data_IF_167474290977
#
_entry.id   IF_167474290977
#
_cell.length_a   1.000
_cell.length_b   1.000
_cell.length_c   1.000
_cell.angle_alpha   90.00
_cell.angle_beta   90.00
_cell.angle_gamma   90.00
#
_symmetry.space_group_name_H-M   'P 1'
#
loop_
_entity.id
_entity.type
_entity.pdbx_description
1 polymer ?
#
# COMPACT_ATOMS: atom_id res chain seq x y z
N UNK A 1 -29.38 7.71 29.10
CA UNK A 1 -28.07 7.46 30.08
C UNK A 1 -27.84 9.18 30.67
N UNK A 2 -27.23 8.83 31.63
CA UNK A 2 -26.59 10.25 32.29
C UNK A 2 -25.27 9.33 32.70
N UNK A 3 -24.01 10.34 32.48
CA UNK A 3 -22.32 10.60 33.06
C UNK A 3 -22.83 11.91 33.71
N UNK A 4 -21.19 12.01 34.65
CA UNK A 4 -21.04 12.94 35.77
C UNK A 4 -20.10 12.98 36.37
N UNK A 5 -19.40 13.99 35.88
CA UNK A 5 -17.80 13.56 36.33
C UNK A 5 -18.10 15.05 37.66
N UNK A 6 -17.59 14.06 38.67
CA UNK A 6 -17.37 14.91 40.08
C UNK A 6 -16.12 14.37 40.84
N UNK A 7 -15.35 15.71 41.31
CA UNK A 7 -14.00 15.48 41.62
C UNK A 7 -13.20 14.44 40.53
N UNK A 8 -12.64 13.36 41.61
CA UNK A 8 -11.40 12.29 40.66
C UNK A 8 -12.67 11.00 40.35
N UNK A 9 -14.12 11.31 39.92
CA UNK A 9 -14.76 10.18 39.64
C UNK A 9 -16.22 10.27 38.55
N UNK A 10 -16.34 9.14 37.94
CA UNK A 10 -17.12 9.94 36.68
C UNK A 10 -18.55 8.81 37.67
N UNK A 11 -19.84 8.95 37.20
CA UNK A 11 -20.92 8.49 37.92
C UNK A 11 -21.86 8.29 37.04
N UNK A 12 -22.59 7.50 36.83
CA UNK A 12 -23.79 7.36 35.59
C UNK A 12 -24.69 6.81 36.19
N UNK A 13 -25.53 6.99 35.39
CA UNK A 13 -27.05 6.81 35.92
C UNK A 13 -27.76 5.65 34.51
N UNK A 14 -27.75 4.87 34.77
CA UNK A 14 -28.37 3.14 33.70
C UNK A 14 -30.09 3.32 32.81
N UNK A 15 -30.54 3.52 34.67
CA UNK A 15 -32.56 3.46 34.91
C UNK A 15 -32.57 4.89 34.69
N UNK A 16 -33.69 5.11 34.20
CA UNK A 16 -34.16 6.53 33.95
C UNK A 16 -34.93 6.77 34.97
N UNK A 17 -35.12 7.46 36.06
CA UNK A 17 -35.32 7.63 37.34
C UNK A 17 -34.24 6.97 38.53
N UNK A 18 -33.94 6.15 38.63
CA UNK A 18 -32.82 5.56 38.84
C UNK A 18 -32.05 6.20 39.64
N UNK A 19 -31.06 5.98 40.56
CA UNK A 19 -30.11 6.41 41.53
C UNK A 19 -28.64 6.62 40.44
N UNK A 20 -28.13 7.84 40.92
CA UNK A 20 -26.37 7.89 39.92
C UNK A 20 -25.59 7.31 41.06
N UNK A 21 -24.74 5.98 40.33
CA UNK A 21 -24.05 5.55 40.96
C UNK A 21 -22.34 5.96 40.90
N UNK A 22 -21.40 5.58 41.63
CA UNK A 22 -20.30 5.76 40.71
C UNK A 22 -19.71 4.69 40.14
N UNK A 23 -19.08 5.00 38.74
CA UNK A 23 -18.51 3.79 38.26
C UNK A 23 -17.11 3.32 38.93
N UNK A 24 -16.36 2.51 37.83
CA UNK A 24 -14.92 1.82 38.62
C UNK A 24 -14.03 3.01 38.72
N UNK A 25 -13.05 3.29 39.62
CA UNK A 25 -12.26 4.06 39.81
C UNK A 25 -11.17 4.16 38.46
N UNK A 26 -10.98 5.54 37.69
CA UNK A 26 -10.25 5.65 37.15
C UNK A 26 -8.64 5.39 36.79
N UNK A 27 -7.98 5.52 36.59
CA UNK A 27 -6.41 5.34 36.40
C UNK A 27 -5.56 5.88 36.99
N UNK A 28 -4.49 5.34 38.29
CA UNK A 28 -3.61 6.40 38.88
C UNK A 28 -3.79 7.48 38.23
N UNK A 29 -3.32 8.67 38.96
CA UNK A 29 -3.19 10.26 38.57
C UNK A 29 -4.26 10.91 38.32
N UNK A 30 -5.82 10.29 37.79
CA UNK A 30 -7.01 11.47 37.57
C UNK A 30 -7.03 12.42 39.14
N UNK A 31 -7.01 13.76 38.01
CA UNK A 31 -7.26 14.66 39.16
C UNK A 31 -9.16 14.77 38.82
N UNK A 32 -9.37 16.42 39.40
CA UNK A 32 -11.05 16.74 39.35
C UNK A 32 -11.37 16.62 37.79
N UNK A 33 -12.28 15.88 37.50
CA UNK A 33 -12.92 15.88 35.83
C UNK A 33 -13.43 16.91 35.90
N UNK A 34 -12.77 17.34 34.32
CA UNK A 34 -12.85 18.50 34.03
C UNK A 34 -14.67 18.45 33.11
N UNK A 35 -14.44 17.61 32.11
CA UNK A 35 -15.78 17.15 31.19
C UNK A 35 -15.37 15.56 30.59
N UNK A 36 -16.97 15.34 30.24
CA UNK A 36 -17.55 13.58 29.89
C UNK A 36 -17.82 14.12 28.58
N UNK A 37 -17.38 13.44 27.74
CA UNK A 37 -17.96 13.04 26.58
C UNK A 37 -18.73 11.47 26.18
N UNK A 38 -19.61 11.54 25.14
CA UNK A 38 -20.44 9.69 25.26
C UNK A 38 -20.68 9.59 23.45
N UNK A 39 -19.96 7.96 23.65
CA UNK A 39 -20.77 7.92 22.00
C UNK A 39 -22.49 7.97 21.93
N UNK A 40 -22.97 8.67 21.36
CA UNK A 40 -24.31 8.79 21.44
C UNK A 40 -25.45 7.43 20.33
N UNK A 41 -24.71 6.70 19.79
CA UNK A 41 -24.63 5.24 19.45
C UNK A 41 -24.93 4.10 20.41
N UNK A 42 -23.75 4.36 20.74
CA UNK A 42 -23.47 3.28 22.34
C UNK A 42 -22.73 4.18 23.55
N UNK A 43 -23.72 4.18 24.51
CA UNK A 43 -23.41 4.79 25.72
C UNK A 43 -22.84 4.03 26.58
N UNK A 44 -22.36 2.84 26.25
CA UNK A 44 -21.09 1.93 26.99
C UNK A 44 -19.89 2.54 26.82
N UNK A 45 -19.57 3.45 26.09
CA UNK A 45 -18.74 3.89 25.18
C UNK A 45 -18.50 5.47 25.36
N UNK A 46 -17.49 5.59 26.78
CA UNK A 46 -17.38 6.86 27.46
C UNK A 46 -16.17 7.57 27.63
N UNK A 47 -15.79 8.61 27.49
CA UNK A 47 -14.56 9.43 27.92
C UNK A 47 -14.68 10.36 28.87
N UNK A 48 -13.95 10.32 29.09
CA UNK A 48 -13.84 11.73 30.68
C UNK A 48 -12.15 12.09 30.71
N UNK A 49 -12.07 13.65 31.20
CA UNK A 49 -10.72 13.96 31.30
C UNK A 49 -10.65 14.89 32.32
N UNK A 50 -9.28 14.99 33.32
CA UNK A 50 -8.96 15.54 34.34
C UNK A 50 -7.98 16.85 33.03
N UNK A 51 -7.01 17.31 33.72
CA UNK A 51 -6.36 18.77 33.85
C UNK A 51 -5.50 18.38 32.35
N UNK A 52 -4.78 16.92 32.61
CA UNK A 52 -3.79 16.52 32.01
C UNK A 52 -3.99 15.33 31.69
N UNK A 53 -5.22 14.41 32.18
CA UNK A 53 -5.01 13.33 31.60
C UNK A 53 -6.76 12.99 30.75
N UNK A 54 -6.72 11.89 29.87
CA UNK A 54 -8.03 11.62 29.09
C UNK A 54 -7.92 10.27 29.25
N UNK A 55 -9.45 9.95 29.59
CA UNK A 55 -9.96 8.54 29.97
C UNK A 55 -10.79 7.80 29.27
N UNK A 56 -10.81 6.59 28.80
CA UNK A 56 -11.73 6.24 27.86
C UNK A 56 -12.28 4.76 28.70
N UNK A 57 -13.51 4.34 28.92
CA UNK A 57 -14.17 3.42 28.86
C UNK A 57 -14.90 2.33 27.34
N UNK A 58 -14.93 1.20 27.42
CA UNK A 58 -16.19 0.83 26.18
C UNK A 58 -17.34 -0.11 27.18
N UNK A 59 -16.99 -0.20 28.58
CA UNK A 59 -18.21 -0.59 29.09
C UNK A 59 -19.18 -0.17 30.17
N UNK A 60 -19.57 0.77 30.16
CA UNK A 60 -19.81 1.42 30.35
C UNK A 60 -19.71 2.44 31.75
N UNK A 61 -18.15 2.39 32.42
CA UNK A 61 -17.47 2.65 33.40
C UNK A 61 -17.34 1.39 34.06
N UNK A 62 -17.49 0.32 33.92
CA UNK A 62 -16.71 -0.85 34.51
C UNK A 62 -15.33 -1.12 34.66
N UNK A 63 -14.62 -0.70 33.54
CA UNK A 63 -12.86 -0.23 33.46
C UNK A 63 -12.55 1.06 33.23
N UNK A 64 -12.03 1.38 32.99
CA UNK A 64 -11.11 2.49 32.68
C UNK A 64 -9.73 2.34 31.83
N UNK A 65 -9.41 2.84 30.92
CA UNK A 65 -8.35 2.96 30.38
C UNK A 65 -7.54 4.66 30.18
N UNK A 66 -6.57 4.61 30.60
CA UNK A 66 -5.94 5.89 30.02
C UNK A 66 -5.31 5.88 29.00
N UNK A 67 -5.84 6.71 27.97
CA UNK A 67 -5.57 7.56 26.00
C UNK A 67 -5.18 8.28 26.12
N UNK A 68 -4.44 8.76 27.43
CA UNK A 68 -3.18 10.32 27.39
C UNK A 68 -2.36 10.35 26.17
N UNK A 69 -1.53 9.10 26.02
CA UNK A 69 -0.49 9.22 25.11
C UNK A 69 0.53 9.69 24.65
N UNK A 70 0.19 10.32 23.44
CA UNK A 70 1.47 11.56 23.16
C UNK A 70 0.94 12.86 23.45
N UNK A 71 -0.34 13.14 23.41
CA UNK A 71 -0.89 14.63 23.93
C UNK A 71 -0.24 15.29 24.60
N UNK A 72 0.27 14.84 25.88
CA UNK A 72 0.85 16.41 26.73
C UNK A 72 2.55 16.08 26.14
N UNK A 73 2.81 15.35 25.15
CA UNK A 73 4.08 16.33 24.15
C UNK A 73 3.89 17.19 23.32
N UNK A 74 2.68 16.96 22.60
CA UNK A 74 2.17 17.97 21.72
C UNK A 74 1.55 18.94 22.29
N UNK A 75 0.80 18.68 23.04
CA UNK A 75 -0.21 19.70 23.43
C UNK A 75 0.07 20.34 24.81
N UNK A 76 -0.18 21.81 25.34
CA UNK A 76 -0.26 22.31 26.65
C UNK A 76 -1.25 21.89 27.87
N UNK A 77 -1.07 21.29 28.74
CA UNK A 77 -1.99 20.64 29.58
C UNK A 77 -3.08 21.80 30.09
N UNK A 78 -3.88 21.60 30.81
CA UNK A 78 -4.88 22.27 30.77
C UNK A 78 -6.52 21.74 30.03
N UNK A 79 -6.80 21.21 30.40
CA UNK A 79 -7.48 20.00 29.11
C UNK A 79 -9.37 20.39 29.50
N UNK A 80 -10.24 21.26 29.32
CA UNK A 80 -10.89 21.41 29.69
C UNK A 80 -12.22 21.23 28.85
N UNK A 81 -12.15 20.64 28.12
CA UNK A 81 -13.43 20.19 27.15
C UNK A 81 -13.25 18.78 25.91
N UNK A 82 -14.13 17.83 26.23
CA UNK A 82 -13.90 16.43 25.56
C UNK A 82 -15.36 16.45 24.40
N UNK A 83 -15.16 16.41 23.01
CA UNK A 83 -16.44 15.84 22.39
C UNK A 83 -16.46 14.87 21.68
N UNK A 84 -17.04 13.74 21.16
CA UNK A 84 -17.49 12.67 20.60
C UNK A 84 -17.85 13.48 18.85
N UNK A 85 -16.76 12.98 17.80
CA UNK A 85 -17.46 13.38 16.16
C UNK A 85 -17.84 11.95 15.80
N UNK A 86 -18.97 11.63 15.72
CA UNK A 86 -19.24 10.57 14.64
C UNK A 86 -18.47 10.12 13.40
N UNK A 87 -17.90 9.37 12.97
CA UNK A 87 -17.75 9.14 11.94
C UNK A 87 -18.34 8.01 10.83
N UNK A 88 -18.17 7.73 9.61
CA UNK A 88 -19.29 7.26 8.62
C UNK A 88 -18.33 5.39 8.89
N UNK A 89 -17.47 5.63 8.97
CA UNK A 89 -16.33 4.48 9.22
C UNK A 89 -15.54 4.09 10.41
N UNK A 90 -14.76 5.91 11.39
CA UNK A 90 -14.39 5.60 12.68
C UNK A 90 -14.46 6.96 13.55
N UNK A 91 -14.87 6.85 14.38
CA UNK A 91 -14.50 8.16 15.17
C UNK A 91 -14.29 8.68 16.10
N UNK A 92 -13.95 9.36 16.23
CA UNK A 92 -13.22 10.76 17.14
C UNK A 92 -13.17 11.86 18.26
N UNK A 93 -12.57 11.65 18.98
CA UNK A 93 -12.52 12.61 20.55
C UNK A 93 -12.12 13.32 20.39
N UNK A 94 -12.78 14.81 20.36
CA UNK A 94 -11.73 15.98 20.08
C UNK A 94 -11.47 16.68 21.54
N UNK A 95 -10.31 17.09 21.83
CA UNK A 95 -9.88 17.47 23.35
C UNK A 95 -9.68 18.73 23.20
N UNK A 96 -10.33 20.26 23.81
CA UNK A 96 -9.74 21.65 23.76
C UNK A 96 -8.87 21.38 24.80
N UNK A 97 -8.26 22.08 24.75
CA UNK A 97 -6.33 22.56 25.68
C UNK A 97 -6.02 24.24 25.76
N UNK A 98 -5.16 24.66 26.44
CA UNK A 98 -4.15 25.60 26.48
C UNK A 98 -3.97 25.82 24.64
N UNK A 99 -3.06 24.96 24.29
CA UNK A 99 -2.59 25.19 22.87
C UNK A 99 -3.53 24.92 21.48
N UNK A 100 -4.71 24.74 21.75
CA UNK A 100 -6.31 24.39 20.67
C UNK A 100 -6.63 23.30 20.92
N UNK A 101 -7.17 22.77 19.80
CA UNK A 101 -7.93 21.29 19.56
C UNK A 101 -7.36 20.43 19.31
N UNK A 102 -6.95 19.41 20.02
CA UNK A 102 -6.31 18.11 19.51
C UNK A 102 -7.00 16.53 19.16
N UNK A 103 -7.02 15.93 18.80
CA UNK A 103 -8.04 15.03 18.46
C UNK A 103 -7.36 13.47 18.42
N UNK A 104 -8.08 12.47 18.87
CA UNK A 104 -7.24 10.71 18.46
C UNK A 104 -8.78 10.46 17.82
N UNK A 105 -8.41 9.21 17.48
CA UNK A 105 -9.47 8.32 16.22
C UNK A 105 -9.87 7.34 17.49
N UNK A 106 -11.31 6.80 17.61
CA UNK A 106 -11.50 5.84 18.73
C UNK A 106 -10.05 4.11 18.65
N UNK A 107 -9.96 4.05 17.01
CA UNK A 107 -9.32 2.80 17.01
C UNK A 107 -8.11 2.89 17.44
N UNK A 108 -7.04 4.62 17.56
CA UNK A 108 -5.77 4.49 18.06
C UNK A 108 -6.19 5.55 19.31
N UNK A 109 -6.86 5.53 20.20
CA UNK A 109 -7.25 6.60 21.25
C UNK A 109 -6.02 7.35 22.09
N UNK A 110 -4.87 6.57 22.02
CA UNK A 110 -3.23 6.89 21.95
C UNK A 110 -2.60 7.75 21.44
N UNK A 111 -3.17 8.05 20.46
CA UNK A 111 -1.99 9.09 18.79
C UNK A 111 -3.46 10.07 18.76
N UNK A 112 -2.45 11.07 19.63
CA UNK A 112 -3.60 12.64 18.97
C UNK A 112 -2.95 13.62 18.10
N UNK A 113 -3.44 14.18 17.92
CA UNK A 113 -3.09 14.83 16.28
C UNK A 113 -3.93 16.37 16.56
N UNK A 114 -2.75 17.38 16.36
CA UNK A 114 -3.53 18.68 16.02
C UNK A 114 -4.78 19.15 14.74
N UNK A 115 -5.84 19.33 15.13
CA UNK A 115 -7.20 19.47 14.56
C UNK A 115 -6.84 20.92 14.37
N UNK A 116 -5.86 21.20 12.64
CA UNK A 116 -5.50 22.08 11.71
C UNK A 116 -6.68 22.52 10.63
N UNK A 117 -7.01 23.80 11.27
CA UNK A 117 -7.36 24.50 10.21
C UNK A 117 -7.45 26.18 10.20
N UNK A 118 -6.14 26.70 11.14
CA UNK A 118 -5.65 27.86 11.24
C UNK A 118 -6.12 28.02 12.74
N UNK A 119 -6.71 27.80 12.96
CA UNK A 119 -7.10 27.92 15.03
C UNK A 119 -5.28 28.07 15.23
N UNK A 120 -5.15 29.28 16.11
CA UNK A 120 -3.40 29.33 16.44
C UNK A 120 -3.72 29.22 17.73
N UNK A 121 -2.52 28.65 18.52
CA UNK A 121 -2.33 28.40 20.24
C UNK A 121 -3.22 29.57 20.51
N UNK A 122 -4.42 28.85 21.43
CA UNK A 122 -5.26 29.40 22.27
C UNK A 122 -5.73 28.32 22.98
N UNK A 123 -6.30 28.87 24.42
CA UNK A 123 -7.18 28.48 25.29
C UNK A 123 -8.09 27.71 24.88
N UNK A 124 -8.86 26.93 24.34
CA UNK A 124 -9.93 26.27 24.06
C UNK A 124 -10.69 25.83 25.39
N UNK A 125 -12.43 26.94 25.34
CA UNK A 125 -12.84 26.85 26.55
C UNK A 125 -14.04 25.16 26.74
N UNK A 126 -14.77 25.87 25.58
CA UNK A 126 -15.51 24.40 25.33
C UNK A 126 -15.59 23.98 23.80
N UNK A 127 -15.86 22.56 23.51
CA UNK A 127 -15.63 22.11 21.76
C UNK A 127 -17.45 21.61 22.02
N UNK A 128 -18.13 22.17 20.84
CA UNK A 128 -19.22 21.73 20.70
C UNK A 128 -19.53 20.87 18.86
N UNK A 129 -20.32 19.50 19.01
CA UNK A 129 -20.16 18.85 17.80
C UNK A 129 -21.59 19.04 17.23
N UNK A 130 -22.09 20.04 16.22
CA UNK A 130 -23.16 19.76 15.12
C UNK A 130 -23.15 18.58 14.63
N UNK A 131 -24.10 17.40 14.52
CA UNK A 131 -23.90 16.40 14.00
C UNK A 131 -24.77 16.40 12.28
N UNK A 132 -25.66 17.01 12.62
CA UNK A 132 -26.29 17.91 11.50
C UNK A 132 -26.20 18.53 10.03
N UNK A 133 -25.31 19.56 10.89
CA UNK A 133 -24.80 20.57 10.05
C UNK A 133 -23.28 20.01 9.71
N UNK A 134 -22.61 18.92 10.35
CA UNK A 134 -21.05 18.42 10.41
C UNK A 134 -20.28 19.22 10.40
N UNK A 135 -20.41 19.98 11.44
CA UNK A 135 -19.51 21.01 12.50
C UNK A 135 -19.40 21.19 13.73
N UNK A 136 -17.51 21.20 13.92
CA UNK A 136 -16.89 20.91 15.01
C UNK A 136 -17.12 22.73 15.44
N UNK A 137 -17.21 23.05 16.64
CA UNK A 137 -17.28 24.26 17.03
C UNK A 137 -16.61 24.74 18.13
N UNK A 138 -15.51 25.73 18.30
CA UNK A 138 -14.58 25.87 19.17
C UNK A 138 -15.00 27.24 19.69
N UNK A 139 -14.65 27.46 21.30
CA UNK A 139 -15.03 28.43 21.81
C UNK A 139 -13.57 28.77 22.56
N UNK A 140 -13.14 29.97 22.47
CA UNK A 140 -11.86 30.02 22.41
C UNK A 140 -11.54 31.62 23.83
N UNK A 141 -10.82 31.73 24.16
CA UNK A 141 -10.67 32.83 25.06
C UNK A 141 -9.40 33.85 24.38
N UNK A 142 -10.81 34.89 24.21
CA UNK A 142 -10.21 36.08 23.35
C UNK A 142 -9.97 36.16 21.97
N UNK A 143 -10.45 35.04 21.48
CA UNK A 143 -10.02 35.00 19.56
C UNK A 143 -11.72 34.63 19.42
N UNK A 144 -12.45 34.53 19.71
CA UNK A 144 -13.66 34.27 19.20
C UNK A 144 -14.30 33.13 19.13
N UNK A 145 -15.10 32.08 18.56
CA UNK A 145 -15.44 30.84 17.74
C UNK A 145 -15.08 31.05 16.30
N UNK A 146 -14.46 29.67 16.79
CA UNK A 146 -13.92 28.62 15.07
C UNK A 146 -14.60 27.54 14.95
N UNK A 147 -14.32 27.08 13.96
CA UNK A 147 -15.18 26.09 13.41
C UNK A 147 -14.61 25.16 12.60
N UNK A 148 -14.59 23.90 11.88
CA UNK A 148 -14.28 22.98 11.35
C UNK A 148 -15.83 22.58 10.48
N UNK A 149 -15.69 22.62 9.46
CA UNK A 149 -16.70 21.75 8.54
C UNK A 149 -16.16 20.60 8.14
N UNK A 150 -17.59 19.80 7.85
CA UNK A 150 -16.84 18.17 7.16
C UNK A 150 -16.24 17.80 8.76
N UNK A 151 -16.19 18.02 9.98
CA UNK A 151 -15.67 17.35 10.99
C UNK A 151 -15.81 15.72 11.48
N UNK A 152 -16.34 15.39 10.94
CA UNK A 152 -16.98 13.72 10.52
C UNK A 152 -15.87 13.18 9.61
N UNK A 153 -15.24 13.83 8.37
CA UNK A 153 -14.63 13.46 8.00
C UNK A 153 -13.29 14.03 8.12
N UNK A 154 -12.92 15.18 8.31
CA UNK A 154 -11.36 15.97 8.71
C UNK A 154 -10.81 15.06 9.88
N UNK A 155 -11.88 14.89 11.02
CA UNK A 155 -11.20 14.50 12.24
C UNK A 155 -10.98 12.43 11.95
N UNK A 156 -12.50 12.08 11.05
CA UNK A 156 -12.06 10.53 10.98
C UNK A 156 -11.82 10.06 10.08
N UNK A 157 -11.15 10.88 8.54
CA UNK A 157 -10.91 10.75 7.77
C UNK A 157 -9.27 10.43 7.61
N UNK A 158 -8.65 8.98 7.01
CA UNK A 158 -7.41 8.98 7.03
C UNK A 158 -6.49 9.12 5.73
N UNK A 159 -6.46 9.83 5.53
CA UNK A 159 -6.26 10.69 3.91
C UNK A 159 -5.15 9.93 3.48
N UNK A 160 -3.42 10.15 3.84
CA UNK A 160 -2.92 9.16 3.85
C UNK A 160 -2.45 8.90 4.68
N UNK A 161 -2.57 7.18 4.79
CA UNK A 161 -2.04 6.26 5.35
C UNK A 161 -0.80 6.03 5.91
N UNK A 162 0.02 6.31 6.26
CA UNK A 162 1.37 5.93 6.73
C UNK A 162 1.84 5.33 7.75
N UNK A 163 2.24 4.14 7.04
CA UNK A 163 2.77 2.70 7.99
C UNK A 163 4.34 2.95 8.28
N UNK A 164 4.74 2.93 9.29
CA UNK A 164 6.02 2.61 10.11
C UNK A 164 6.39 1.48 10.89
N UNK A 165 7.66 1.07 10.76
CA UNK A 165 8.23 -0.44 11.83
C UNK A 165 8.01 0.54 13.17
N UNK A 166 7.95 1.52 13.67
CA UNK A 166 7.12 2.05 14.93
C UNK A 166 5.81 1.95 15.03
N UNK A 167 5.15 1.60 13.80
CA UNK A 167 4.02 1.48 14.36
C UNK A 167 3.40 -0.03 15.52
N UNK A 168 2.11 -0.02 16.20
CA UNK A 168 2.07 -0.99 16.98
C UNK A 168 1.69 -2.39 16.23
N UNK A 169 2.90 -3.74 16.95
CA UNK A 169 3.41 -4.69 16.31
C UNK A 169 4.39 -4.57 15.75
N UNK A 170 5.56 -3.47 15.52
CA UNK A 170 6.66 -3.71 14.83
C UNK A 170 7.58 -3.77 16.31
N UNK A 171 9.01 -4.13 15.91
CA UNK A 171 9.91 -3.73 16.99
C UNK A 171 10.65 -2.81 16.74
N UNK A 172 10.15 -1.21 16.36
CA UNK A 172 10.44 -0.09 15.70
C UNK A 172 11.69 -0.04 14.92
N UNK A 173 11.90 0.79 14.70
CA UNK A 173 13.31 1.61 13.47
C UNK A 173 14.64 1.39 13.33
N UNK A 174 15.01 0.52 12.92
CA UNK A 174 16.65 0.94 12.60
C UNK A 174 17.37 0.03 14.44
N UNK A 175 16.84 -1.07 14.62
CA UNK A 175 16.80 -1.81 15.56
C UNK A 175 18.38 -2.96 15.07
N UNK A 176 17.90 -3.23 13.89
CA UNK A 176 19.00 -4.65 13.19
C UNK A 176 17.66 -5.63 13.26
N UNK A 177 16.52 -5.50 13.06
CA UNK A 177 15.99 -6.37 12.39
C UNK A 177 14.92 -6.54 12.04
N UNK A 178 14.81 -7.38 10.53
CA UNK A 178 14.04 -6.92 9.86
C UNK A 178 12.60 -6.46 9.90
N UNK A 179 11.85 -5.70 9.16
CA UNK A 179 10.00 -5.55 9.56
C UNK A 179 9.11 -6.32 8.02
N UNK A 180 8.22 -6.70 8.69
CA UNK A 180 7.56 -7.35 7.98
C UNK A 180 6.57 -6.64 7.36
N UNK A 181 6.02 -5.58 6.79
CA UNK A 181 4.65 -5.07 6.42
C UNK A 181 3.62 -6.17 5.34
N UNK A 182 2.61 -5.93 5.88
CA UNK A 182 1.55 -6.51 4.50
C UNK A 182 0.00 -5.89 4.76
N UNK A 183 0.12 -5.28 3.12
CA UNK A 183 -1.09 -4.55 3.24
C UNK A 183 -2.43 -5.50 2.49
N UNK A 184 -3.72 -5.39 3.32
CA UNK A 184 -4.69 -5.93 2.38
C UNK A 184 -5.88 -5.75 2.85
N UNK A 185 -6.74 -5.97 2.24
CA UNK A 185 -7.92 -5.83 2.71
C UNK A 185 -8.78 -6.75 3.62
N UNK A 186 -9.55 -6.36 4.53
CA UNK A 186 -10.11 -7.28 5.19
C UNK A 186 -10.89 -8.26 4.63
N UNK A 187 -11.57 -9.57 5.22
CA UNK A 187 -12.28 -10.52 4.30
C UNK A 187 -13.63 -9.94 3.75
N UNK A 188 -14.41 -8.65 4.10
CA UNK A 188 -15.68 -8.29 3.92
C UNK A 188 -15.17 -6.99 2.79
N UNK A 189 -13.91 -6.72 2.03
CA UNK A 189 -13.70 -5.89 1.86
C UNK A 189 -13.85 -4.47 1.85
N UNK A 190 -14.35 -4.25 3.31
CA UNK A 190 -14.74 -2.60 3.94
C UNK A 190 -13.74 -2.01 4.32
N UNK A 191 -11.91 -2.66 4.62
CA UNK A 191 -11.19 -2.03 5.90
C UNK A 191 -9.87 -2.41 5.19
N UNK A 192 -8.97 -1.69 4.93
CA UNK A 192 -7.44 -2.03 4.99
C UNK A 192 -6.73 -2.34 6.04
N UNK A 193 -6.42 -3.59 6.21
CA UNK A 193 -5.54 -4.43 7.55
C UNK A 193 -4.18 -4.16 6.94
N UNK A 194 -3.13 -3.47 8.15
CA UNK A 194 -2.03 -3.40 8.00
C UNK A 194 -1.63 -4.26 9.08
N UNK A 195 -0.63 -5.39 8.79
CA UNK A 195 -0.25 -6.28 9.62
C UNK A 195 1.30 -6.20 9.83
N UNK A 196 1.79 -6.01 10.49
CA UNK A 196 3.38 -5.91 10.73
C UNK A 196 3.83 -7.36 11.96
N UNK A 197 4.73 -7.65 11.08
CA UNK A 197 5.67 -8.99 11.68
C UNK A 197 4.54 -9.82 12.18
N UNK A 198 3.70 -9.82 11.39
CA UNK A 198 2.42 -11.13 11.54
C UNK A 198 1.23 -10.94 12.63
N UNK A 199 1.56 -9.56 13.53
CA UNK A 199 0.37 -9.03 13.95
C UNK A 199 -0.45 -8.02 13.67
N UNK A 200 -1.66 -7.84 13.60
CA UNK A 200 -2.72 -6.66 13.08
C UNK A 200 -2.42 -5.58 13.92
N UNK A 201 -1.35 -4.53 12.70
CA UNK A 201 -0.89 -3.47 13.61
C UNK A 201 -2.17 -2.06 13.84
N UNK A 202 -3.08 -2.21 12.19
CA UNK A 202 -4.32 -1.39 12.35
C UNK A 202 -5.02 -1.90 11.28
N UNK A 203 -6.72 -1.83 11.18
CA UNK A 203 -7.37 -1.84 10.67
C UNK A 203 -8.58 -0.73 10.07
N UNK A 204 -8.28 -0.02 9.12
CA UNK A 204 -9.11 1.23 8.95
C UNK A 204 -9.85 0.76 7.80
N UNK A 205 -11.40 2.07 8.15
CA UNK A 205 -12.11 1.70 6.53
C UNK A 205 -11.83 2.13 5.56
N UNK A 206 -11.89 1.37 4.70
CA UNK A 206 -11.14 1.64 3.11
C UNK A 206 -11.56 2.99 2.72
N UNK A 207 -13.27 3.72 3.00
CA UNK A 207 -13.79 4.72 2.03
C UNK A 207 -12.51 6.03 3.42
N UNK A 208 -12.47 5.65 4.13
CA UNK A 208 -11.19 6.93 4.57
C UNK A 208 -9.98 7.00 4.25
N UNK A 209 -9.40 5.84 3.37
CA UNK A 209 -8.06 6.16 2.77
C UNK A 209 -7.79 6.41 1.59
N UNK A 210 -7.25 7.79 1.48
CA UNK A 210 -7.25 8.11 -0.19
C UNK A 210 -5.57 7.42 -0.71
N UNK A 211 -4.54 7.15 -0.17
CA UNK A 211 -3.38 6.88 -0.29
C UNK A 211 -2.81 5.96 0.73
N UNK A 212 -2.03 5.19 0.59
CA UNK A 212 -0.70 4.23 1.23
C UNK A 212 0.30 4.94 1.18
N UNK A 213 1.08 5.00 2.04
CA UNK A 213 2.22 5.15 2.57
C UNK A 213 2.87 4.35 3.26
N UNK A 214 3.95 3.22 2.79
CA UNK A 214 4.53 2.39 4.13
C UNK A 214 6.24 2.99 3.51
N UNK A 215 6.67 3.65 5.07
CA UNK A 215 8.42 3.57 4.64
C UNK A 215 9.06 2.65 5.85
N UNK A 216 9.87 2.20 5.32
CA UNK A 216 10.88 0.85 5.70
C UNK A 216 11.75 1.53 6.64
N UNK A 217 12.84 1.25 6.85
CA UNK A 217 13.77 1.30 7.99
C UNK A 217 15.34 1.10 6.89
N UNK A 218 16.64 1.36 8.40
CA UNK A 218 17.38 1.19 7.64
C UNK A 218 17.79 -0.77 7.88
N UNK A 219 17.06 -1.37 8.16
CA UNK A 219 16.77 -2.77 8.32
C UNK A 219 16.22 -3.45 7.06
N UNK A 220 16.58 -4.83 6.42
CA UNK A 220 16.16 -5.55 5.75
C UNK A 220 14.33 -5.63 5.97
N UNK A 221 13.62 -4.50 5.03
CA UNK A 221 12.05 -4.61 5.08
C UNK A 221 11.66 -5.13 3.52
N UNK A 222 10.23 -6.07 4.50
CA UNK A 222 9.73 -6.07 3.44
C UNK A 222 7.92 -5.96 3.50
N UNK A 223 7.56 -5.55 2.11
CA UNK A 223 6.23 -5.17 2.16
C UNK A 223 5.67 -6.27 1.33
N UNK A 224 4.29 -6.85 1.83
CA UNK A 224 3.41 -7.52 1.09
C UNK A 224 2.25 -6.97 0.86
N UNK A 225 1.81 -6.48 -0.46
CA UNK A 225 0.92 -5.73 -0.94
C UNK A 225 -0.44 -7.47 -1.66
N UNK A 226 -1.28 -7.60 -0.56
CA UNK A 226 -2.04 -8.96 -0.85
C UNK A 226 -3.70 -8.00 -1.60
N UNK A 227 -3.58 -8.69 -2.72
CA UNK A 227 -5.02 -8.45 -3.71
C UNK A 227 -6.41 -9.34 -3.49
N UNK A 228 -6.07 -10.24 -2.64
CA UNK A 228 -7.38 -11.26 -2.61
C UNK A 228 -8.42 -10.58 -2.67
N UNK A 229 -9.05 -9.65 -1.79
CA UNK A 229 -9.89 -9.04 -1.47
C UNK A 229 -10.63 -7.56 -2.24
N UNK A 230 -9.88 -7.57 -3.33
CA UNK A 230 -9.58 -6.11 -3.56
C UNK A 230 -10.49 -5.87 -5.26
N UNK A 231 -11.26 -7.11 -5.18
CA UNK A 231 -12.40 -7.22 -6.25
C UNK A 231 -13.98 -6.39 -6.31
N UNK A 232 -14.66 -5.71 -6.72
CA UNK A 232 -13.78 -4.48 -7.46
C UNK A 232 -12.87 -3.44 -6.79
N UNK A 233 -12.10 -2.75 -7.44
CA UNK A 233 -10.89 -1.92 -7.06
C UNK A 233 -11.79 -0.53 -5.89
N UNK A 234 -11.61 -0.75 -4.37
CA UNK A 234 -11.89 0.20 -3.94
C UNK A 234 -10.65 1.06 -3.86
N UNK A 235 -10.96 2.80 -3.46
CA UNK A 235 -10.13 3.62 -3.09
C UNK A 235 -9.14 3.32 -2.16
N UNK A 236 -7.64 2.92 -2.11
CA UNK A 236 -7.06 4.25 -1.98
C UNK A 236 -6.99 4.91 -3.39
N UNK A 237 -6.04 5.51 -4.11
CA UNK A 237 -5.18 6.05 -5.32
C UNK A 237 -4.40 5.54 -5.84
N UNK A 238 -3.82 4.92 -4.70
CA UNK A 238 -2.25 4.11 -5.09
C UNK A 238 -1.80 3.64 -3.47
N UNK A 239 -0.51 3.30 -3.72
CA UNK A 239 0.67 2.55 -2.78
C UNK A 239 2.04 3.33 -2.54
N UNK A 240 2.62 3.78 -1.87
CA UNK A 240 4.23 4.03 -2.28
C UNK A 240 5.15 3.39 -1.21
N UNK A 241 5.90 2.83 -1.66
CA UNK A 241 6.68 1.99 -0.60
C UNK A 241 8.59 2.64 -0.92
N UNK A 242 8.55 3.10 0.10
CA UNK A 242 10.59 3.98 1.09
C UNK A 242 10.67 2.61 1.40
N UNK A 243 11.33 1.78 1.15
CA UNK A 243 11.98 1.29 1.53
C UNK A 243 13.13 1.37 2.22
N UNK A 244 13.82 2.42 2.26
CA UNK A 244 15.22 2.69 3.11
C UNK A 244 16.37 2.53 2.71
N UNK A 245 17.00 1.88 3.57
CA UNK A 245 18.07 1.23 3.48
C UNK A 245 18.71 0.13 4.02
N UNK A 246 18.88 -1.14 2.89
CA UNK A 246 19.02 -2.29 3.33
C UNK A 246 18.80 -3.11 2.21
N UNK A 247 18.71 -4.50 2.46
CA UNK A 247 17.92 -5.56 1.06
C UNK A 247 16.66 -5.50 1.27
N UNK A 248 15.91 -4.41 0.75
CA UNK A 248 14.62 -5.06 1.08
C UNK A 248 13.77 -5.48 -0.19
N UNK A 249 12.84 -5.80 0.15
CA UNK A 249 11.83 -6.50 -0.86
C UNK A 249 10.25 -6.29 -0.70
N UNK A 250 9.68 -6.14 -2.24
CA UNK A 250 8.35 -6.33 -2.29
C UNK A 250 7.75 -7.69 -2.84
N UNK A 251 6.02 -7.90 -2.11
CA UNK A 251 5.54 -8.90 -2.43
C UNK A 251 4.01 -8.70 -3.29
N UNK A 252 4.20 -8.73 -4.53
CA UNK A 252 2.46 -8.41 -5.05
C UNK A 252 1.66 -10.02 -5.11
N UNK A 253 0.91 -9.87 -4.11
CA UNK A 253 0.13 -11.07 -4.45
C UNK A 253 -1.53 -11.16 -3.90
N UNK A 254 -2.09 -12.46 -4.06
CA UNK A 254 -3.80 -12.01 -4.14
C UNK A 254 -4.46 -12.36 -5.68
N UNK A 255 -5.66 -12.18 -5.55
CA UNK A 255 -6.16 -11.44 -6.69
C UNK A 255 -6.22 -12.19 -8.23
N UNK A 256 -6.32 -11.48 -8.95
CA UNK A 256 -6.16 -11.20 -10.40
C UNK A 256 -6.12 -10.14 -11.14
N UNK A 257 -5.22 -9.76 -12.14
CA UNK A 257 -5.20 -8.52 -13.26
C UNK A 257 -5.33 -8.88 -14.44
N UNK A 258 -6.10 -8.05 -15.11
CA UNK A 258 -6.48 -7.99 -16.79
C UNK A 258 -4.89 -7.63 -17.50
N UNK A 259 -3.82 -6.96 -16.64
CA UNK A 259 -2.61 -6.18 -17.17
C UNK A 259 -1.84 -5.75 -15.79
N UNK A 260 -0.39 -6.31 -15.61
CA UNK A 260 0.45 -5.88 -15.13
C UNK A 260 1.55 -5.29 -15.75
N UNK A 261 2.10 -3.90 -15.77
CA UNK A 261 2.98 -3.09 -15.99
C UNK A 261 3.79 -3.50 -15.15
N UNK A 262 5.14 -3.99 -15.26
CA UNK A 262 6.61 -3.15 -14.42
C UNK A 262 6.99 -2.53 -14.86
N UNK A 263 7.64 -1.33 -14.35
CA UNK A 263 8.49 -0.05 -15.06
C UNK A 263 9.58 -0.14 -13.65
N UNK A 264 11.07 0.24 -14.32
CA UNK A 264 11.65 0.16 -13.90
C UNK A 264 12.89 1.81 -14.34
N UNK A 265 13.07 2.42 -13.33
CA UNK A 265 13.48 3.90 -13.59
C UNK A 265 15.33 3.32 -12.62
N UNK A 266 15.45 2.52 -11.82
CA UNK A 266 16.65 2.39 -11.56
C UNK A 266 16.83 1.05 -11.09
N UNK A 267 18.10 0.13 -10.69
CA UNK A 267 18.21 -0.89 -10.00
C UNK A 267 17.16 -1.04 -9.22
N UNK A 268 16.72 0.07 -8.31
CA UNK A 268 16.58 -0.11 -6.89
C UNK A 268 14.76 0.57 -7.03
N UNK A 269 14.72 1.24 -7.98
CA UNK A 269 13.39 2.21 -7.99
C UNK A 269 12.39 1.72 -8.63
N UNK A 270 11.11 2.14 -8.93
CA UNK A 270 10.04 1.84 -9.77
C UNK A 270 9.06 2.11 -9.94
N UNK A 271 7.86 1.08 -10.82
CA UNK A 271 6.70 1.14 -10.23
C UNK A 271 6.10 -0.08 -11.09
N UNK A 272 4.21 -0.56 -10.15
CA UNK A 272 3.78 -1.39 -10.61
C UNK A 272 2.83 -1.04 -10.47
N UNK A 273 1.91 -1.45 -11.85
CA UNK A 273 0.43 -0.37 -12.94
C UNK A 273 -0.15 -1.87 -12.74
N UNK A 274 -1.37 -2.39 -11.55
CA UNK A 274 -2.03 -3.03 -12.24
C UNK A 274 -3.62 -2.78 -12.84
N UNK A 275 -3.99 -3.38 -13.57
CA UNK A 275 -5.45 -2.93 -14.26
C UNK A 275 -6.11 -4.35 -13.46
N UNK A 276 -6.89 -3.88 -12.60
CA UNK A 276 -8.03 -4.76 -11.97
C UNK A 276 -9.37 -4.38 -12.59
N UNK A 277 -10.11 -5.21 -13.38
CA UNK A 277 -11.21 -4.89 -13.45
C UNK A 277 -11.80 -3.40 -14.55
N UNK A 278 -10.72 -3.02 -15.07
CA UNK A 278 -10.54 -1.94 -15.80
C UNK A 278 -10.36 -0.95 -14.85
N UNK A 279 -9.65 -1.14 -13.72
CA UNK A 279 -9.35 0.57 -13.46
C UNK A 279 -7.66 -0.14 -12.70
N UNK A 280 -7.04 0.87 -12.66
CA UNK A 280 -5.95 0.83 -12.52
C UNK A 280 -5.13 1.17 -11.21
N UNK A 281 -4.50 0.32 -10.25
CA UNK A 281 -3.88 0.54 -9.49
C UNK A 281 -2.09 0.99 -9.39
N UNK A 282 -2.04 1.87 -8.70
CA UNK A 282 -0.24 2.42 -8.81
C UNK A 282 0.54 1.67 -7.52
N UNK A 283 1.52 1.14 -7.85
CA UNK A 283 2.92 0.45 -6.62
C UNK A 283 3.80 1.56 -7.14
N UNK A 284 4.39 2.68 -6.35
CA UNK A 284 5.45 3.14 -6.50
C UNK A 284 6.50 2.91 -5.30
N UNK A 285 7.37 2.55 -5.74
CA UNK A 285 8.85 1.67 -4.76
C UNK A 285 10.01 2.62 -5.11
N UNK A 286 10.96 2.65 -4.11
CA UNK A 286 12.63 3.05 -4.18
C UNK A 286 13.22 2.43 -3.23
N UNK A 287 14.39 2.06 -3.53
CA UNK A 287 15.58 1.04 -2.82
C UNK A 287 15.23 -0.13 -2.50
N UNK A 288 14.40 -1.10 -3.34
CA UNK A 288 14.16 -2.71 -3.26
C UNK A 288 15.60 -3.24 -4.03
N UNK A 289 15.47 -4.53 -3.37
CA UNK A 289 16.13 -5.92 -3.80
C UNK A 289 15.70 -6.94 -3.28
N UNK A 290 14.80 -8.00 -3.88
CA UNK A 290 13.68 -8.25 -5.18
C UNK A 290 12.22 -7.59 -5.10
N UNK A 291 12.05 -8.18 -6.32
CA UNK A 291 10.34 -8.22 -6.05
C UNK A 291 9.95 -9.99 -6.35
N UNK A 292 8.74 -10.18 -5.65
CA UNK A 292 8.11 -11.43 -5.80
C UNK A 292 6.23 -11.11 -6.75
N UNK A 293 6.33 -11.10 -7.68
CA UNK A 293 4.84 -11.22 -8.18
C UNK A 293 3.86 -12.63 -8.40
N UNK A 294 3.54 -12.66 -7.72
CA UNK A 294 2.71 -14.23 -7.51
C UNK A 294 0.79 -13.51 -8.25
N UNK A 295 0.53 -12.64 -8.71
CA UNK A 295 -0.61 -12.40 -8.82
C UNK A 295 -1.03 -12.96 -9.83
N UNK A 296 -1.81 -13.65 -10.28
CA UNK A 296 -2.67 -14.13 -11.59
C UNK A 296 -3.02 -12.90 -12.49
N UNK A 297 -2.08 -12.75 -13.74
CA UNK A 297 -2.61 -11.80 -15.13
C UNK A 297 -2.84 -12.28 -16.48
N UNK A 298 -3.70 -11.50 -17.00
CA UNK A 298 -4.05 -12.00 -18.34
C UNK A 298 -2.48 -11.21 -18.85
N UNK A 299 -2.19 -10.29 -19.47
CA UNK A 299 -1.07 -9.47 -19.53
C UNK A 299 -0.16 -8.99 -19.06
N UNK A 300 1.16 -9.13 -19.18
CA UNK A 300 2.32 -8.45 -18.38
C UNK A 300 3.53 -8.05 -18.82
N UNK A 301 3.57 -6.62 -18.62
CA UNK A 301 4.53 -5.58 -19.42
C UNK A 301 5.69 -5.42 -18.43
N UNK A 302 7.02 -5.68 -19.03
CA UNK A 302 8.07 -5.58 -17.85
C UNK A 302 8.73 -3.93 -19.04
N UNK A 303 8.96 -2.74 -18.30
CA UNK A 303 9.49 -1.38 -19.26
C UNK A 303 10.72 -0.86 -18.67
N UNK A 304 11.65 -1.12 -19.32
CA UNK A 304 12.91 -0.66 -18.76
C UNK A 304 12.72 0.58 -19.18
N UNK A 305 13.81 1.54 -18.37
CA UNK A 305 13.82 2.98 -18.64
C UNK A 305 15.77 3.32 -18.37
N UNK A 306 16.27 2.44 -18.40
CA UNK A 306 18.06 3.07 -17.92
C UNK A 306 18.54 2.99 -19.40
N UNK A 307 19.63 3.77 -19.43
CA UNK A 307 20.26 3.36 -20.48
C UNK A 307 20.61 2.37 -21.43
N UNK A 308 22.15 1.90 -21.95
CA UNK A 308 22.74 0.52 -22.20
C UNK A 308 22.38 -0.45 -21.69
N UNK A 309 21.71 -1.02 -21.21
CA UNK A 309 21.49 -2.82 -19.85
C UNK A 309 21.46 -3.90 -20.39
N UNK A 310 21.26 -5.04 -20.29
CA UNK A 310 21.25 -6.09 -20.28
C UNK A 310 20.57 -6.73 -19.29
N UNK A 311 19.36 -7.07 -19.98
CA UNK A 311 17.98 -7.41 -19.61
C UNK A 311 17.81 -9.02 -19.92
N UNK A 312 17.45 -10.00 -18.71
CA UNK A 312 17.44 -11.59 -18.44
C UNK A 312 16.11 -11.77 -18.54
N UNK A 313 15.40 -12.45 -19.76
CA UNK A 313 14.08 -13.43 -19.60
C UNK A 313 15.07 -14.85 -19.15
N UNK A 314 14.59 -15.87 -18.02
CA UNK A 314 14.75 -17.14 -17.47
C UNK A 314 13.65 -17.63 -16.73
N UNK A 315 13.92 -19.01 -16.55
CA UNK A 315 13.54 -20.11 -15.63
C UNK A 315 13.74 -19.06 -14.49
N UNK A 316 12.99 -19.39 -12.95
CA UNK A 316 13.33 -18.96 -11.81
C UNK A 316 14.08 -20.03 -11.39
N UNK A 317 14.82 -21.30 -12.44
CA UNK A 317 15.22 -22.30 -11.31
C UNK A 317 14.70 -23.26 -10.66
N UNK A 318 13.15 -23.02 -10.99
CA UNK A 318 12.15 -24.07 -10.73
C UNK A 318 11.12 -24.50 -11.74
N UNK A 319 12.02 -25.35 -12.57
CA UNK A 319 10.66 -25.63 -13.28
C UNK A 319 9.63 -26.34 -13.27
N UNK A 320 8.67 -26.01 -13.76
CA UNK A 320 7.76 -27.01 -13.72
C UNK A 320 6.39 -26.00 -12.59
N UNK A 321 6.82 -25.01 -11.92
CA UNK A 321 6.12 -24.33 -11.35
C UNK A 321 5.18 -22.95 -11.57
N UNK A 322 4.96 -22.88 -13.03
CA UNK A 322 4.54 -21.94 -13.51
C UNK A 322 4.96 -20.30 -13.10
N UNK A 323 6.48 -20.55 -12.89
CA UNK A 323 6.84 -19.02 -12.35
C UNK A 323 8.28 -18.82 -13.01
N UNK A 324 8.24 -17.01 -13.36
CA UNK A 324 9.64 -17.06 -14.39
C UNK A 324 10.06 -16.33 -14.36
N UNK A 325 11.28 -15.55 -14.10
CA UNK A 325 12.62 -14.38 -14.10
C UNK A 325 12.72 -13.75 -15.20
N UNK A 326 12.66 -12.61 -14.62
CA UNK A 326 12.86 -11.26 -15.36
C UNK A 326 13.83 -10.31 -14.28
N UNK A 327 15.72 -10.36 -14.86
CA UNK A 327 16.78 -9.62 -14.09
C UNK A 327 17.61 -8.42 -15.05
N UNK A 328 17.45 -7.46 -14.71
CA UNK A 328 18.54 -6.35 -15.60
C UNK A 328 19.36 -5.78 -14.93
N UNK A 329 20.62 -5.28 -15.72
CA UNK A 329 22.06 -4.59 -15.06
C UNK A 329 21.53 -3.11 -14.51
N UNK A 330 20.20 -2.78 -14.83
CA UNK A 330 19.97 -1.66 -14.36
C UNK A 330 18.50 -1.31 -14.27
N UNK A 331 17.65 -2.35 -13.67
CA UNK A 331 16.21 -2.72 -13.37
C UNK A 331 16.34 -3.57 -12.32
N UNK A 332 15.37 -3.97 -11.12
CA UNK A 332 15.20 -4.65 -10.72
C UNK A 332 14.68 -5.63 -10.63
N UNK A 333 15.87 -7.03 -10.15
CA UNK A 333 14.73 -8.31 -10.47
C UNK A 333 13.42 -8.87 -10.04
N UNK A 334 12.32 -9.46 -10.88
CA UNK A 334 11.33 -9.65 -10.66
C UNK A 334 10.83 -11.35 -11.01
N UNK A 335 10.68 -12.28 -9.89
CA UNK A 335 10.00 -13.41 -10.14
C UNK A 335 8.73 -13.40 -9.80
N UNK A 336 8.48 -13.80 -11.11
CA UNK A 336 7.19 -13.71 -11.74
C UNK A 336 6.23 -14.97 -12.00
N UNK A 337 4.38 -15.15 -11.88
CA UNK A 337 3.53 -15.87 -12.80
C UNK A 337 3.68 -15.78 -13.78
N UNK A 338 3.59 -16.90 -14.72
CA UNK A 338 3.22 -16.51 -15.82
C UNK A 338 1.97 -16.11 -16.59
N UNK A 339 2.03 -15.13 -17.40
CA UNK A 339 0.64 -14.51 -17.80
C UNK A 339 -0.02 -15.21 -18.66
N UNK A 340 -1.19 -15.25 -18.80
CA UNK A 340 -2.03 -16.33 -19.70
C UNK A 340 -2.00 -15.63 -20.68
N UNK A 341 -1.93 -14.56 -21.80
CA UNK A 341 -2.10 -13.75 -22.95
C UNK A 341 -1.11 -13.12 -23.35
N UNK A 342 -0.10 -12.62 -22.35
CA UNK A 342 1.09 -11.79 -23.54
C UNK A 342 1.77 -11.81 -22.22
N UNK A 343 3.03 -11.72 -22.87
CA UNK A 343 4.52 -11.65 -22.02
C UNK A 343 4.81 -10.27 -23.10
N UNK A 344 5.36 -8.97 -22.21
CA UNK A 344 6.14 -7.77 -23.43
C UNK A 344 7.38 -7.40 -22.04
N UNK A 345 8.25 -7.69 -23.18
CA UNK A 345 9.63 -6.91 -22.60
C UNK A 345 9.65 -5.21 -23.36
N UNK A 346 9.75 -4.19 -23.12
CA UNK A 346 10.31 -3.17 -23.96
C UNK A 346 11.53 -2.91 -22.70
N UNK A 347 12.75 -2.90 -24.48
CA UNK A 347 13.75 -2.66 -23.29
C UNK A 347 14.19 -1.05 -23.54
N UNK A 348 13.90 -0.13 -24.10
CA UNK A 348 13.62 1.15 -23.57
C UNK A 348 14.30 2.13 -24.27
N UNK A 349 15.70 2.63 -24.03
CA UNK A 349 16.55 3.58 -24.42
C UNK A 349 17.70 3.29 -24.34
N UNK A 350 18.51 3.18 -25.24
CA UNK A 350 20.15 3.01 -24.95
C UNK A 350 20.47 1.75 -25.76
N UNK A 351 21.91 1.09 -25.94
CA UNK A 351 21.89 0.06 -26.87
C UNK A 351 21.45 -0.89 -25.92
N UNK A 352 20.61 -1.97 -25.80
CA UNK A 352 20.18 -2.92 -24.80
C UNK A 352 20.22 -4.31 -25.36
N UNK A 353 20.82 -5.25 -24.45
CA UNK A 353 20.73 -6.75 -24.91
C UNK A 353 19.66 -7.54 -24.14
N UNK A 354 19.00 -7.98 -24.87
CA UNK A 354 17.35 -8.85 -23.98
C UNK A 354 18.44 -10.36 -24.38
N UNK A 355 18.48 -10.85 -23.32
CA UNK A 355 18.76 -12.29 -23.23
C UNK A 355 17.41 -13.01 -22.88
N UNK A 356 16.86 -13.99 -23.87
CA UNK A 356 16.33 -15.07 -23.09
C UNK A 356 16.81 -16.38 -23.10
N UNK A 357 16.68 -16.68 -22.17
CA UNK A 357 17.65 -18.53 -21.29
C UNK A 357 16.82 -19.58 -21.28
N UNK A 358 15.59 -19.40 -22.11
CA UNK A 358 14.43 -20.61 -21.38
C UNK A 358 13.41 -19.88 -20.63
N UNK A 359 11.93 -20.47 -20.71
CA UNK A 359 10.72 -20.33 -20.30
C UNK A 359 10.90 -21.57 -18.96
N UNK A 360 9.58 -20.70 -18.10
CA UNK A 360 9.54 -22.32 -17.26
C UNK A 360 8.56 -23.39 -18.25
N UNK A 361 8.69 -24.46 -17.64
CA UNK A 361 8.11 -25.79 -18.46
C UNK A 361 6.97 -25.84 -18.05
N UNK A 362 6.12 -25.11 -17.56
CA UNK A 362 4.74 -25.05 -17.14
C UNK A 362 4.67 -23.78 -18.25
N UNK A 363 4.56 -23.11 -19.05
CA UNK A 363 4.21 -21.70 -19.93
C UNK A 363 2.94 -21.99 -20.21
N UNK A 364 2.11 -21.25 -20.04
CA UNK A 364 0.59 -21.89 -20.40
C UNK A 364 0.57 -21.16 -21.62
N UNK A 365 1.59 -20.86 -22.45
CA UNK A 365 0.70 -20.76 -24.01
C UNK A 365 0.56 -19.14 -24.33
N UNK A 366 1.42 -18.32 -23.63
CA UNK A 366 1.10 -16.90 -23.72
C UNK A 366 2.38 -16.10 -24.91
N UNK A 367 1.94 -15.59 -25.42
CA UNK A 367 2.68 -14.74 -26.76
C UNK A 367 3.71 -14.14 -26.10
N UNK A 368 5.02 -13.73 -26.26
CA UNK A 368 5.79 -13.31 -26.35
C UNK A 368 6.05 -12.17 -27.11
N UNK A 369 6.63 -11.29 -26.88
CA UNK A 369 6.53 -9.56 -27.48
C UNK A 369 7.55 -9.26 -27.13
N UNK A 370 8.93 -8.83 -27.56
CA UNK A 370 10.09 -8.09 -26.98
C UNK A 370 10.40 -7.22 -27.99
N UNK A 371 10.56 -5.34 -27.58
CA UNK A 371 10.48 -4.69 -28.26
C UNK A 371 12.33 -4.21 -28.12
N UNK A 372 12.81 -3.56 -29.02
CA UNK A 372 14.39 -2.88 -28.71
C UNK A 372 14.07 -1.35 -27.92
N UNK A 373 13.36 -0.86 -28.85
CA UNK A 373 13.13 0.69 -28.61
C UNK A 373 14.30 1.53 -29.26
N UNK A 374 14.83 2.25 -28.62
CA UNK A 374 15.77 3.47 -28.83
C UNK A 374 16.78 3.36 -28.35
N UNK A 375 17.51 2.59 -29.37
CA UNK A 375 19.35 2.38 -29.74
C UNK A 375 19.21 1.66 -30.84
N UNK A 376 20.65 0.86 -30.41
CA UNK A 376 21.34 -0.46 -31.32
C UNK A 376 20.84 -1.62 -30.53
N UNK A 377 20.16 -2.27 -30.31
CA UNK A 377 19.20 -3.45 -29.46
C UNK A 377 19.52 -4.73 -30.47
N UNK A 378 20.00 -5.62 -28.98
CA UNK A 378 20.42 -7.04 -29.85
C UNK A 378 19.35 -8.01 -28.85
N UNK A 379 19.02 -8.82 -29.76
CA UNK A 379 17.49 -9.90 -28.86
C UNK A 379 18.59 -11.29 -29.42
N UNK A 380 18.74 -12.36 -28.14
CA UNK A 380 19.55 -13.12 -28.13
C UNK A 380 18.88 -14.74 -27.21
N UNK A 381 18.47 -15.46 -28.05
CA UNK A 381 17.74 -16.88 -27.08
C UNK A 381 18.75 -17.75 -27.47
N UNK A 382 19.43 -17.99 -25.83
CA UNK A 382 20.13 -18.63 -25.90
C UNK A 382 20.16 -19.86 -24.55
N UNK A 383 21.30 -20.35 -23.83
CA UNK A 383 21.38 -21.13 -22.53
C UNK A 383 20.09 -22.85 -22.81
N UNK A 384 18.90 -22.36 -22.60
CA UNK A 384 17.61 -23.51 -23.02
C UNK A 384 16.65 -22.84 -23.99
N UNK A 385 15.94 -23.81 -24.80
CA UNK A 385 14.78 -23.58 -25.42
C UNK A 385 14.02 -22.77 -24.67
N UNK A 386 13.77 -21.91 -25.62
CA UNK A 386 11.81 -21.55 -25.34
C UNK A 386 11.16 -21.82 -26.26
N UNK A 387 10.18 -22.61 -25.09
CA UNK A 387 9.16 -22.93 -25.73
C UNK A 387 7.66 -22.04 -25.25
N UNK A 388 6.71 -21.71 -26.65
CA UNK A 388 5.71 -20.71 -26.09
C UNK A 388 4.59 -21.48 -25.90
N UNK A 389 4.07 -22.68 -26.26
CA UNK A 389 3.57 -23.68 -26.24
C UNK A 389 2.06 -23.35 -26.38
N UNK A 390 2.05 -22.59 -28.08
CA UNK A 390 0.81 -22.27 -28.37
C UNK A 390 0.62 -20.76 -28.81
N UNK A 391 1.18 -20.02 -27.97
CA UNK A 391 1.47 -18.59 -28.43
C UNK A 391 2.35 -17.88 -29.52
N UNK A 392 2.34 -17.00 -30.00
CA UNK A 392 2.89 -16.41 -30.80
C UNK A 392 4.09 -15.42 -30.19
N UNK A 393 5.62 -15.56 -31.40
CA UNK A 393 6.39 -14.49 -31.16
C UNK A 393 6.42 -13.63 -31.93
N UNK A 394 6.58 -12.59 -31.44
CA UNK A 394 6.82 -11.17 -32.24
C UNK A 394 8.33 -10.46 -31.34
N UNK A 395 8.97 -10.09 -32.49
CA UNK A 395 10.08 -9.51 -31.90
C UNK A 395 10.82 -8.69 -32.32
N UNK A 396 11.48 -7.45 -32.60
CA UNK A 396 11.63 -6.31 -33.38
C UNK A 396 10.42 -5.56 -34.10
N UNK A 397 9.34 -5.20 -33.75
CA UNK A 397 8.31 -4.81 -34.17
C UNK A 397 8.27 -3.39 -34.77
N UNK A 398 8.64 -3.40 -36.48
CA UNK A 398 9.07 -2.03 -37.04
C UNK A 398 10.58 -1.76 -36.83
N UNK A 399 11.26 -2.54 -36.55
CA UNK A 399 13.02 -3.16 -37.17
C UNK A 399 13.10 -1.96 -35.71
N UNK A 400 13.02 -2.05 -35.19
CA UNK A 400 13.63 -1.53 -33.39
C UNK A 400 14.79 -2.64 -32.59
N UNK A 401 15.28 -3.54 -33.33
CA UNK A 401 15.79 -4.12 -32.65
C UNK A 401 16.82 -4.23 -33.73
N UNK A 402 18.57 -4.17 -33.81
CA UNK A 402 19.52 -4.12 -34.62
C UNK A 402 19.87 -5.36 -35.13
N UNK A 403 20.07 -6.41 -34.09
CA UNK A 403 20.27 -7.87 -34.65
C UNK A 403 19.74 -8.57 -33.37
N UNK A 404 19.12 -9.62 -34.33
CA UNK A 404 18.73 -10.84 -33.76
C UNK A 404 19.44 -12.22 -33.84
N UNK A 405 19.17 -12.82 -32.58
CA UNK A 405 20.45 -14.03 -32.52
C UNK A 405 20.26 -15.31 -32.26
N UNK A 406 19.80 -16.00 -32.49
CA UNK A 406 18.99 -17.89 -32.28
C UNK A 406 19.92 -18.68 -32.31
N UNK A 407 20.33 -18.95 -31.06
CA UNK A 407 21.36 -19.66 -30.53
C UNK A 407 20.72 -21.28 -29.80
N UNK A 408 19.74 -20.59 -28.93
CA UNK A 408 18.83 -22.03 -28.67
C UNK A 408 17.73 -21.98 -29.58
N UNK A 409 16.98 -23.29 -29.35
CA UNK A 409 15.72 -23.74 -30.15
C UNK A 409 14.50 -22.82 -29.64
N UNK A 410 13.81 -22.75 -30.75
CA UNK A 410 12.66 -21.36 -30.53
C UNK A 410 10.89 -22.14 -31.02
N UNK A 411 10.17 -22.44 -30.33
CA UNK A 411 8.77 -23.57 -30.76
C UNK A 411 7.84 -22.88 -30.33
N UNK A 412 6.75 -22.30 -31.10
CA UNK A 412 5.21 -21.94 -30.80
C UNK A 412 4.51 -22.62 -30.70
N UNK A 413 4.60 -23.49 -31.17
CA UNK A 413 3.51 -24.72 -30.86
C UNK A 413 2.30 -24.15 -32.15
N UNK A 414 2.49 -24.13 -33.41
CA UNK A 414 1.48 -23.64 -34.47
C UNK A 414 0.58 -22.28 -34.33
N UNK A 415 1.57 -21.67 -33.68
CA UNK A 415 1.48 -19.84 -33.58
C UNK A 415 2.47 -19.53 -34.44
N UNK A 416 2.13 -18.06 -35.07
CA UNK A 416 3.11 -17.85 -35.72
C UNK A 416 4.21 -16.68 -34.54
N UNK A 417 5.56 -16.79 -35.64
CA UNK A 417 6.94 -16.44 -34.93
C UNK A 417 7.34 -15.40 -36.11
N UNK A 418 7.62 -13.90 -35.41
CA UNK A 418 8.07 -12.91 -36.35
C UNK A 418 9.28 -12.63 -35.98
N UNK A 419 10.27 -12.89 -36.35
CA UNK A 419 11.59 -11.66 -36.20
C UNK A 419 12.11 -10.81 -36.80
N UNK A 420 11.75 -9.45 -36.93
CA UNK A 420 12.55 -8.22 -37.81
C UNK A 420 13.45 -7.60 -37.66
N UNK A 421 14.59 -7.94 -37.43
CA UNK A 421 15.47 -7.02 -37.56
C UNK A 421 15.99 -5.81 -37.99
N UNK A 422 16.82 -5.26 -37.61
CA UNK A 422 17.72 -3.73 -38.39
C UNK A 422 18.77 -4.36 -39.09
N UNK A 423 19.80 -3.38 -39.00
CA UNK A 423 20.84 -3.14 -40.30
C UNK A 423 22.20 -4.79 -39.36
N UNK A 424 21.74 -5.13 -38.34
CA UNK A 424 22.41 -6.17 -37.67
C UNK A 424 21.96 -7.58 -38.28
N UNK A 425 20.69 -7.59 -38.69
CA UNK A 425 20.45 -8.59 -39.57
C UNK A 425 19.94 -10.11 -38.48
N UNK A 426 19.49 -11.25 -38.70
CA UNK A 426 19.10 -12.54 -38.21
C UNK A 426 19.97 -13.24 -38.52
N UNK A 427 20.49 -13.56 -37.39
CA UNK A 427 21.69 -15.12 -37.41
C UNK A 427 21.17 -16.19 -36.44
N UNK A 428 21.69 -17.27 -36.95
CA UNK A 428 20.73 -18.46 -35.91
C UNK A 428 22.73 -19.32 -35.97
N UNK A 429 23.08 -19.46 -34.36
CA UNK A 429 24.35 -20.19 -33.81
C UNK A 429 23.48 -20.95 -33.09
N UNK A 430 23.51 -22.20 -33.68
CA UNK A 430 22.90 -23.71 -33.27
C UNK A 430 21.53 -23.67 -32.84
N UNK A 431 20.38 -23.21 -33.01
CA UNK A 431 19.20 -22.81 -32.68
C UNK A 431 18.48 -23.28 -33.90
N UNK A 432 16.71 -23.10 -33.69
CA UNK A 432 16.35 -23.02 -34.77
C UNK A 432 14.88 -22.36 -33.91
N UNK A 433 13.94 -21.60 -35.18
CA UNK A 433 12.69 -21.26 -35.36
C UNK A 433 11.52 -22.37 -35.74
N UNK A 434 10.62 -22.70 -34.56
CA UNK A 434 9.84 -24.03 -35.19
C UNK A 434 8.31 -23.76 -34.94
N UNK A 435 7.26 -23.10 -35.74
CA UNK A 435 6.11 -22.42 -35.90
C UNK A 435 5.34 -24.31 -36.25
N UNK A 436 5.48 -25.07 -36.19
CA UNK A 436 4.68 -26.10 -36.68
C UNK A 436 4.18 -25.82 -38.34
N UNK A 437 2.81 -25.62 -37.93
CA UNK A 437 2.08 -25.55 -39.27
C UNK A 437 2.20 -24.24 -39.70
N UNK A 438 2.29 -23.11 -38.91
CA UNK A 438 2.01 -21.47 -39.14
C UNK A 438 3.47 -21.10 -39.51
N UNK A 439 3.58 -19.76 -39.62
CA UNK A 439 4.57 -19.00 -40.10
C UNK A 439 5.34 -18.18 -39.61
N UNK A 440 6.29 -18.71 -40.07
CA UNK A 440 7.73 -18.21 -39.51
C UNK A 440 8.49 -16.95 -40.36
N UNK A 441 7.89 -15.90 -40.35
CA UNK A 441 8.65 -14.20 -40.56
C UNK A 441 9.93 -13.68 -40.46
N UNK A 442 10.76 -14.10 -40.89
CA UNK A 442 12.14 -13.38 -40.90
C UNK A 442 12.22 -11.96 -41.84
N UNK A 443 12.55 -10.86 -41.57
CA UNK A 443 12.54 -9.78 -42.19
C UNK A 443 14.18 -8.98 -41.56
N UNK A 444 14.81 -8.54 -42.70
CA UNK A 444 16.15 -7.37 -41.82
C UNK A 444 16.24 -6.20 -43.18
N UNK A 445 16.54 -5.32 -42.62
CA UNK A 445 16.73 -4.29 -43.21
C UNK A 445 18.35 -4.33 -43.84
N UNK A 446 19.40 -5.02 -43.19
CA UNK A 446 20.66 -5.60 -43.54
C UNK A 446 20.72 -6.71 -44.76
#
# INVERSE_FOLDING_TARGET
MIYVGRGNQVWSRTTAGGAITVTSALPAGAGTITDVAIDPDDWMTVFAIDSDQVFMSVDGGANWSDITGNLTSISSTDFRTIEYVPGTDSDAIAVGTRSGVFYARTWSPTVWQEASTGLPDVLVFDLDYDSSDDVLVAGTLGRGVWTMSAASTELNGVGTLTITADDPGGNGADNGFADTFTVRLNAAGTAVEVWINGTLSRSVPLASVTDIVVAGSSDDDTLTVDFANWTPLPVPAGLAFNAGAGADSMTVTGGSAGRIVHRFDSEQDGGVILNISGTNYGIEYTGLAPITDNMSAIDRVFSFTGGSETITLSDDGIGGNNLSQIDSTLGEIVTFTNPTNSLTINAGTGNDQVLVQGLDSSWPGADLTINGGAGSDTVRFQTNATALAGGTLSVGAGGDVETIQVNANVTTGNANATLQAGAGGISFAGGTVNAGTASVTLTSAG
#
